data_IF_201709180959
#
_entry.id   IF_201709180959
#
_cell.length_a   1.000
_cell.length_b   1.000
_cell.length_c   1.000
_cell.angle_alpha   90.00
_cell.angle_beta   90.00
_cell.angle_gamma   90.00
#
_symmetry.space_group_name_H-M   'P 1'
#
loop_
_entity.id
_entity.type
_entity.pdbx_description
1 polymer ?
#
# COMPACT_ATOMS: atom_id res chain seq x y z
N UNK A 1 23.86 -19.78 -37.90
CA UNK A 1 22.67 -18.32 -37.49
C UNK A 1 21.66 -19.55 -37.01
N UNK A 2 21.10 -20.19 -37.15
CA UNK A 2 19.77 -21.00 -36.37
C UNK A 2 20.05 -21.52 -35.46
N UNK A 3 21.12 -22.31 -35.57
CA UNK A 3 21.85 -23.09 -33.97
C UNK A 3 22.30 -22.57 -32.84
N UNK A 4 23.27 -21.45 -33.61
CA UNK A 4 23.90 -20.21 -32.97
C UNK A 4 22.75 -19.60 -32.21
N UNK A 5 21.66 -19.06 -32.53
CA UNK A 5 20.39 -18.36 -31.94
C UNK A 5 20.07 -19.63 -30.56
N UNK A 6 19.76 -20.27 -31.12
CA UNK A 6 19.38 -21.51 -29.96
C UNK A 6 20.22 -21.61 -29.01
N UNK A 7 21.18 -21.60 -29.13
CA UNK A 7 22.71 -21.82 -28.55
C UNK A 7 22.91 -20.56 -27.25
N UNK A 8 22.73 -19.56 -27.82
CA UNK A 8 22.48 -17.83 -27.37
C UNK A 8 21.49 -17.87 -26.43
N UNK A 9 20.44 -18.28 -26.88
CA UNK A 9 19.21 -18.35 -26.07
C UNK A 9 19.08 -19.95 -24.74
N UNK A 10 19.98 -20.70 -24.83
CA UNK A 10 20.06 -21.98 -24.20
C UNK A 10 21.27 -21.55 -22.98
N UNK A 11 21.94 -20.94 -23.14
CA UNK A 11 22.95 -20.00 -22.53
C UNK A 11 22.45 -19.24 -21.83
N UNK A 12 21.56 -18.32 -22.13
CA UNK A 12 21.01 -17.33 -21.33
C UNK A 12 19.57 -17.72 -20.45
N UNK A 13 19.08 -18.73 -20.53
CA UNK A 13 18.10 -19.33 -20.17
C UNK A 13 17.36 -20.71 -19.48
N UNK A 14 19.11 -21.63 -20.22
CA UNK A 14 19.09 -22.98 -19.52
C UNK A 14 18.03 -23.37 -20.55
N UNK A 15 18.45 -24.80 -20.55
CA UNK A 15 17.72 -25.66 -21.50
C UNK A 15 16.08 -26.03 -21.30
N UNK A 16 15.79 -25.77 -20.47
CA UNK A 16 14.13 -25.59 -20.05
C UNK A 16 13.46 -24.29 -20.46
N UNK A 17 12.34 -24.88 -21.82
CA UNK A 17 11.91 -24.08 -22.48
C UNK A 17 10.77 -23.38 -21.88
N UNK A 18 10.28 -23.84 -20.50
CA UNK A 18 9.15 -23.22 -19.39
C UNK A 18 9.78 -21.78 -18.91
N UNK A 19 11.33 -22.07 -18.76
CA UNK A 19 11.36 -20.57 -18.29
C UNK A 19 12.04 -19.75 -19.21
N UNK A 20 11.68 -19.92 -20.69
CA UNK A 20 11.58 -18.98 -21.30
C UNK A 20 11.01 -17.86 -21.48
N UNK A 21 11.41 -16.57 -21.98
CA UNK A 21 10.08 -15.34 -22.67
C UNK A 21 8.94 -16.29 -23.37
N UNK A 22 8.04 -15.80 -23.67
CA UNK A 22 7.06 -16.14 -24.53
C UNK A 22 7.30 -16.63 -26.20
N UNK A 23 7.59 -15.10 -26.52
CA UNK A 23 8.12 -14.91 -27.91
C UNK A 23 9.48 -15.72 -28.10
N UNK A 24 10.49 -15.93 -27.20
CA UNK A 24 11.68 -17.08 -27.09
C UNK A 24 11.40 -18.59 -27.33
N UNK A 25 10.38 -19.04 -26.60
CA UNK A 25 10.20 -20.37 -26.13
C UNK A 25 9.11 -20.25 -27.88
N UNK A 26 8.59 -19.72 -28.17
CA UNK A 26 7.72 -20.23 -29.72
C UNK A 26 8.56 -20.31 -30.56
N UNK A 27 9.88 -19.00 -30.32
CA UNK A 27 10.35 -18.96 -31.76
C UNK A 27 11.51 -20.60 -31.68
N UNK A 28 11.69 -20.52 -30.37
CA UNK A 28 12.75 -21.89 -30.25
C UNK A 28 12.40 -23.23 -30.74
N UNK A 29 10.76 -23.36 -30.46
CA UNK A 29 9.78 -24.59 -31.02
C UNK A 29 9.37 -24.74 -31.73
N UNK A 30 9.58 -23.24 -32.93
CA UNK A 30 9.54 -23.23 -34.40
C UNK A 30 10.81 -24.35 -34.71
N UNK A 31 11.55 -23.54 -34.17
CA UNK A 31 13.49 -24.37 -34.86
C UNK A 31 13.69 -25.56 -34.72
N UNK A 32 12.67 -26.13 -33.38
CA UNK A 32 12.95 -27.57 -33.09
C UNK A 32 12.00 -28.34 -34.04
N UNK A 33 10.45 -27.65 -34.17
CA UNK A 33 9.91 -28.58 -35.09
C UNK A 33 10.27 -28.78 -36.28
N UNK A 34 11.01 -27.56 -36.67
CA UNK A 34 11.78 -27.80 -38.28
C UNK A 34 12.99 -28.46 -38.20
N UNK A 35 14.13 -28.22 -37.22
CA UNK A 35 15.07 -29.23 -37.33
C UNK A 35 15.15 -30.07 -35.73
N UNK A 36 15.00 -31.30 -35.91
CA UNK A 36 15.16 -32.21 -34.27
C UNK A 36 16.57 -31.73 -33.97
N UNK A 37 17.41 -32.16 -34.76
CA UNK A 37 18.75 -32.31 -34.69
C UNK A 37 19.15 -31.19 -33.26
N UNK A 38 18.61 -30.29 -33.76
CA UNK A 38 19.14 -29.06 -32.50
C UNK A 38 18.54 -29.22 -31.35
N UNK A 39 17.83 -30.57 -30.70
CA UNK A 39 17.57 -31.12 -29.64
C UNK A 39 18.46 -31.60 -28.72
N UNK A 40 19.58 -32.40 -29.76
CA UNK A 40 21.09 -32.01 -28.88
C UNK A 40 21.63 -30.82 -28.42
N UNK A 41 21.37 -30.30 -28.39
CA UNK A 41 21.89 -28.84 -28.60
C UNK A 41 21.59 -28.26 -27.19
N UNK A 42 19.79 -28.27 -27.17
CA UNK A 42 20.06 -28.32 -25.14
C UNK A 42 20.02 -29.53 -24.69
N UNK A 43 20.18 -30.66 -24.90
CA UNK A 43 20.67 -31.98 -23.70
C UNK A 43 22.24 -31.80 -23.55
N UNK A 44 22.77 -31.15 -24.55
CA UNK A 44 24.20 -30.62 -23.78
C UNK A 44 23.96 -29.20 -22.66
N UNK A 45 23.22 -28.40 -23.29
CA UNK A 45 22.93 -27.87 -21.77
C UNK A 45 21.83 -28.30 -20.87
N UNK A 46 20.93 -29.58 -20.67
CA UNK A 46 20.01 -29.67 -19.98
C UNK A 46 21.11 -30.70 -19.09
N UNK A 47 22.20 -31.31 -19.75
CA UNK A 47 23.41 -32.16 -18.72
C UNK A 47 23.50 -30.73 -17.74
N UNK A 48 24.51 -29.83 -18.32
CA UNK A 48 24.75 -28.94 -17.23
C UNK A 48 24.28 -28.30 -16.37
N UNK A 49 22.73 -27.93 -16.65
CA UNK A 49 21.68 -27.95 -15.72
C UNK A 49 21.66 -28.71 -14.71
N UNK A 50 21.50 -29.72 -15.10
CA UNK A 50 21.65 -31.29 -13.61
C UNK A 50 22.91 -30.90 -13.33
N UNK A 51 23.67 -30.99 -13.99
CA UNK A 51 25.15 -31.32 -12.71
C UNK A 51 25.13 -30.03 -11.85
N UNK A 52 24.95 -28.34 -12.52
CA UNK A 52 24.32 -27.58 -11.40
C UNK A 52 23.48 -28.23 -10.29
N UNK A 53 22.39 -28.50 -10.59
CA UNK A 53 21.41 -28.40 -9.73
C UNK A 53 21.69 -30.02 -8.68
N UNK A 54 22.83 -30.55 -8.82
CA UNK A 54 23.12 -31.69 -8.34
C UNK A 54 24.59 -31.31 -7.35
N UNK A 55 24.37 -29.69 -7.46
CA UNK A 55 25.60 -29.32 -6.46
C UNK A 55 25.43 -28.67 -4.66
N UNK A 56 26.12 -29.27 -3.96
CA UNK A 56 25.60 -28.82 -2.40
C UNK A 56 25.05 -27.44 -2.46
N UNK A 57 24.01 -26.95 -2.12
CA UNK A 57 23.64 -26.04 -1.51
C UNK A 57 24.55 -25.47 -0.34
N UNK A 58 25.21 -24.06 -1.07
CA UNK A 58 26.26 -23.75 0.34
C UNK A 58 25.17 -22.99 1.54
N UNK A 59 25.40 -23.34 2.72
CA UNK A 59 24.51 -22.95 3.92
C UNK A 59 25.37 -21.59 4.40
N UNK A 60 24.59 -20.10 4.05
CA UNK A 60 25.75 -18.89 4.16
C UNK A 60 25.45 -18.78 5.88
N UNK A 61 26.92 -18.40 6.23
CA UNK A 61 27.34 -18.05 7.46
C UNK A 61 26.30 -17.16 8.21
N UNK A 62 26.56 -16.96 9.78
CA UNK A 62 25.23 -16.13 10.20
C UNK A 62 26.04 -14.66 9.54
N UNK A 63 27.40 -14.76 9.97
CA UNK A 63 28.04 -13.45 9.07
C UNK A 63 28.20 -12.99 8.54
N UNK A 64 27.78 -13.77 7.44
CA UNK A 64 27.61 -13.53 5.53
C UNK A 64 26.51 -12.91 5.40
N UNK A 65 25.56 -13.26 6.09
CA UNK A 65 24.05 -12.78 6.09
C UNK A 65 24.05 -11.37 6.83
N UNK A 66 24.42 -11.28 7.63
CA UNK A 66 24.56 -9.82 8.58
C UNK A 66 25.20 -8.85 7.79
N UNK A 67 26.26 -9.63 6.86
CA UNK A 67 27.21 -8.30 6.24
C UNK A 67 26.20 -7.94 5.08
N UNK A 68 25.79 -9.24 4.64
CA UNK A 68 24.64 -8.73 3.39
C UNK A 68 23.70 -7.77 3.53
N UNK A 69 22.63 -7.62 4.84
CA UNK A 69 21.94 -6.90 4.97
C UNK A 69 22.42 -6.02 5.65
N UNK A 70 23.59 -5.49 6.50
CA UNK A 70 24.54 -4.13 6.24
C UNK A 70 24.37 -3.54 5.33
N UNK A 71 24.70 -4.16 3.89
CA UNK A 71 25.34 -3.30 2.79
C UNK A 71 23.70 -3.26 2.05
N UNK A 72 23.23 -3.90 2.00
CA UNK A 72 21.56 -3.44 1.61
C UNK A 72 21.59 -2.16 1.41
N UNK A 73 20.86 -1.85 0.34
CA UNK A 73 20.44 -0.20 0.20
C UNK A 73 19.42 0.59 1.21
N UNK A 74 19.33 0.75 2.23
CA UNK A 74 18.54 1.42 2.90
C UNK A 74 17.23 1.68 2.17
N UNK A 75 16.46 1.42 2.39
CA UNK A 75 15.11 2.27 1.52
C UNK A 75 15.07 3.68 2.33
N UNK A 76 15.48 5.03 1.69
CA UNK A 76 15.28 6.12 2.35
C UNK A 76 13.24 6.12 2.76
N UNK A 77 13.92 6.31 4.51
CA UNK A 77 12.68 6.26 5.06
C UNK A 77 11.81 7.74 4.61
N UNK A 78 10.96 7.62 4.17
CA UNK A 78 9.73 9.25 3.98
C UNK A 78 9.94 9.77 5.16
N UNK A 79 11.12 10.73 4.59
CA UNK A 79 11.47 11.40 6.12
C UNK A 79 10.21 12.36 6.50
N UNK A 80 9.27 12.79 5.36
CA UNK A 80 8.35 13.23 6.01
C UNK A 80 6.61 12.85 6.19
N UNK A 81 7.03 11.37 6.86
CA UNK A 81 6.08 10.40 7.20
C UNK A 81 5.95 10.59 8.60
N UNK A 82 6.91 10.94 9.46
CA UNK A 82 7.05 11.50 11.03
C UNK A 82 6.47 12.43 10.84
N UNK A 83 6.55 13.78 10.09
CA UNK A 83 6.39 15.04 10.04
C UNK A 83 4.84 15.24 10.11
N UNK A 84 4.32 14.36 8.88
CA UNK A 84 2.91 14.28 8.59
C UNK A 84 2.12 13.69 10.11
N UNK A 85 2.64 12.73 10.29
CA UNK A 85 2.06 11.78 11.46
C UNK A 85 1.72 13.10 12.47
N UNK A 86 2.67 13.93 12.89
CA UNK A 86 2.37 14.98 14.06
C UNK A 86 1.75 16.32 13.14
N UNK A 87 1.31 16.23 12.33
CA UNK A 87 0.37 17.31 11.38
C UNK A 87 -1.07 16.72 11.98
N UNK A 88 -1.41 15.36 11.65
CA UNK A 88 -2.11 14.52 11.60
C UNK A 88 -2.78 14.83 12.72
N UNK A 89 -2.18 14.23 14.25
CA UNK A 89 -1.97 14.64 15.63
C UNK A 89 -2.53 16.33 15.78
N UNK A 90 -2.01 17.19 15.23
CA UNK A 90 -2.57 18.66 15.37
C UNK A 90 -3.79 18.80 14.87
N UNK A 91 -4.33 18.31 13.88
CA UNK A 91 -5.35 18.46 13.45
C UNK A 91 -7.12 18.19 13.82
N UNK A 92 -6.24 16.90 15.00
CA UNK A 92 -7.79 16.38 15.51
C UNK A 92 -7.90 17.34 16.74
N UNK A 93 -7.15 17.74 17.44
CA UNK A 93 -7.13 18.46 18.57
C UNK A 93 -7.41 19.35 18.33
N UNK A 94 -7.41 20.57 16.97
CA UNK A 94 -7.76 21.31 16.17
C UNK A 94 -9.51 21.47 16.42
N UNK A 95 -10.01 20.21 15.33
CA UNK A 95 -11.09 19.75 15.33
C UNK A 95 -11.61 19.43 16.75
N UNK A 96 -11.41 19.25 17.78
CA UNK A 96 -11.70 19.02 19.05
C UNK A 96 -12.03 19.93 19.40
N UNK A 97 -11.56 21.62 19.66
CA UNK A 97 -11.10 22.37 20.79
C UNK A 97 -12.50 23.17 19.42
N UNK A 98 -12.84 23.18 18.39
CA UNK A 98 -14.00 23.86 17.47
C UNK A 98 -14.98 23.33 17.60
N UNK A 99 -15.32 22.19 18.08
CA UNK A 99 -17.07 21.13 18.49
C UNK A 99 -16.88 21.77 19.46
N UNK A 100 -16.22 22.12 20.85
CA UNK A 100 -16.29 22.43 22.27
C UNK A 100 -17.19 24.08 22.11
N UNK A 101 -16.37 25.14 21.36
CA UNK A 101 -16.64 26.11 21.00
C UNK A 101 -17.99 26.37 20.71
N UNK A 102 -18.08 25.87 19.48
CA UNK A 102 -19.25 25.71 18.66
C UNK A 102 -20.53 25.35 19.29
N UNK A 103 -20.52 24.19 20.07
CA UNK A 103 -21.63 23.67 21.35
C UNK A 103 -21.74 24.43 22.21
N UNK A 104 -20.82 25.29 23.04
CA UNK A 104 -21.49 26.09 24.17
C UNK A 104 -21.75 27.23 23.88
N UNK A 105 -21.36 27.69 22.48
CA UNK A 105 -22.27 28.96 21.70
C UNK A 105 -23.93 28.52 21.21
N UNK A 106 -23.96 27.32 20.46
CA UNK A 106 -25.53 27.27 20.04
C UNK A 106 -25.95 26.55 21.42
N UNK A 107 -25.61 26.15 22.68
CA UNK A 107 -26.26 25.85 23.81
C UNK A 107 -26.66 27.62 24.66
N UNK A 108 -26.09 28.32 24.41
CA UNK A 108 -26.02 29.37 25.04
C UNK A 108 -27.16 30.49 24.37
N UNK A 109 -27.05 30.19 23.03
CA UNK A 109 -27.86 30.92 22.23
C UNK A 109 -29.21 30.10 22.24
N UNK A 110 -29.67 28.75 22.32
CA UNK A 110 -31.00 28.10 22.68
C UNK A 110 -31.48 28.69 24.06
N UNK A 111 -30.27 28.77 25.34
CA UNK A 111 -31.02 29.00 26.50
C UNK A 111 -31.60 30.19 26.72
N UNK A 112 -31.01 31.51 25.65
CA UNK A 112 -31.45 32.69 25.79
C UNK A 112 -32.47 32.83 25.56
N UNK A 113 -33.32 32.29 24.04
CA UNK A 113 -34.70 32.20 23.61
C UNK A 113 -35.56 31.53 24.31
N UNK A 114 -35.06 30.63 24.91
CA UNK A 114 -36.38 29.79 26.03
C UNK A 114 -36.37 30.54 27.38
N UNK A 115 -35.52 31.20 27.69
CA UNK A 115 -35.23 32.18 29.07
C UNK A 115 -36.23 33.22 28.29
N UNK A 116 -35.88 34.29 26.98
CA UNK A 116 -37.06 35.05 26.38
C UNK A 116 -38.07 35.02 26.74
N UNK A 117 -38.91 33.60 25.69
CA UNK A 117 -39.99 32.86 25.82
C UNK A 117 -40.32 32.51 27.57
N UNK A 118 -40.06 32.69 28.39
CA UNK A 118 -40.27 32.30 29.15
C UNK A 118 -41.35 33.65 30.19
N UNK A 119 -40.06 34.29 29.94
CA UNK A 119 -40.53 35.90 30.23
C UNK A 119 -41.30 36.66 30.06
N UNK A 120 -41.73 36.04 28.57
CA UNK A 120 -42.54 37.10 28.12
C UNK A 120 -44.39 36.39 28.28
N UNK A 121 -44.15 34.75 28.37
CA UNK A 121 -45.35 34.06 28.80
C UNK A 121 -45.33 34.83 30.28
N UNK A 122 -44.65 35.02 30.80
CA UNK A 122 -44.85 35.23 32.24
C UNK A 122 -45.70 36.23 32.40
N UNK A 123 -45.21 37.38 31.63
CA UNK A 123 -46.02 38.69 31.41
C UNK A 123 -46.95 38.99 30.93
N UNK A 124 -47.55 37.79 29.51
CA UNK A 124 -48.78 38.21 29.38
C UNK A 124 -49.33 37.42 30.38
N UNK A 125 -49.09 35.84 31.00
CA UNK A 125 -49.79 35.95 32.44
C UNK A 125 -50.07 36.65 33.03
N UNK A 126 -49.52 38.02 33.80
CA UNK A 126 -49.81 38.33 35.10
C UNK A 126 -50.86 39.97 34.21
N UNK A 127 -50.56 40.41 33.00
CA UNK A 127 -51.19 41.46 31.80
C UNK A 127 -52.83 40.72 32.42
N UNK A 128 -52.78 39.43 31.94
CA UNK A 128 -54.11 38.73 32.43
C UNK A 128 -54.88 38.37 33.40
N UNK A 129 -54.22 38.67 34.55
CA UNK A 129 -54.67 38.64 35.64
C UNK A 129 -55.10 40.16 36.40
N UNK A 130 -54.39 40.95 36.05
CA UNK A 130 -55.22 42.64 35.98
C UNK A 130 -56.25 42.48 35.40
N UNK A 131 -56.92 42.25 34.49
CA UNK A 131 -58.02 42.19 33.39
C UNK A 131 -59.09 41.73 34.53
N UNK A 132 -59.03 40.91 35.03
CA UNK A 132 -60.41 40.25 35.37
C UNK A 132 -60.25 40.65 36.83
N UNK A 133 -60.26 41.49 37.49
CA UNK A 133 -60.27 42.35 39.01
C UNK A 133 -60.63 43.74 38.82
N UNK A 134 -60.62 43.96 37.12
CA UNK A 134 -61.98 45.09 36.92
C UNK A 134 -63.24 44.84 36.21
N UNK A 135 -64.08 43.43 36.48
CA UNK A 135 -64.98 43.11 36.70
C UNK A 135 -66.10 43.37 37.53
#
# INVERSE_FOLDING_TARGET
>A
MKAERLQALADAYGADLRRWPADQRAFAESLLAADPSLRELLAQAATLDALLDAAPTPVPSAALTARVLAAAPRRKARAGWREAVWYLGAGWAAAACAGVVAGVGLTTHLTADARADAVLYQSALTGVDDTEVLG
#
